data_IF_786068555429
#
_entry.id   IF_786068555429
#
_cell.length_a   1.000
_cell.length_b   1.000
_cell.length_c   1.000
_cell.angle_alpha   90.00
_cell.angle_beta   90.00
_cell.angle_gamma   90.00
#
_symmetry.space_group_name_H-M   'P 1'
#
loop_
_entity.id
_entity.type
_entity.pdbx_description
1 polymer ?
#
# COMPACT_ATOMS: atom_id res chain seq x y z
N UNK A 1 -0.98 9.82 -15.72
CA UNK A 1 -0.09 9.28 -14.38
C UNK A 1 -0.27 10.06 -13.53
N UNK A 2 -1.47 10.93 -13.06
CA UNK A 2 -1.98 11.28 -11.74
C UNK A 2 -2.51 10.33 -10.98
N UNK A 3 -3.21 8.94 -11.28
CA UNK A 3 -3.70 7.82 -10.30
C UNK A 3 -2.52 6.97 -10.00
N UNK A 4 -1.45 6.92 -10.72
CA UNK A 4 -0.12 6.17 -9.78
C UNK A 4 0.37 6.75 -8.97
N UNK A 5 0.42 8.04 -8.89
CA UNK A 5 0.58 9.01 -8.20
C UNK A 5 -0.26 8.57 -6.82
N UNK A 6 -1.89 9.15 -6.99
CA UNK A 6 -2.50 8.56 -5.96
C UNK A 6 -2.43 7.51 -5.34
N UNK A 7 -2.22 5.69 -6.37
CA UNK A 7 -1.95 4.70 -5.16
C UNK A 7 -0.32 4.83 -4.41
N UNK A 8 0.60 5.62 -4.93
CA UNK A 8 1.81 5.77 -4.06
C UNK A 8 1.30 6.48 -3.03
N UNK A 9 0.54 6.99 -3.10
CA UNK A 9 0.45 8.39 -1.72
C UNK A 9 -0.42 7.87 -0.56
N UNK A 10 -1.52 6.75 -1.02
CA UNK A 10 -2.30 5.92 -0.69
C UNK A 10 -1.62 4.44 0.57
N UNK A 11 -0.12 4.20 -0.23
CA UNK A 11 0.40 2.80 -0.26
C UNK A 11 1.64 3.79 0.80
N UNK A 12 1.94 4.92 0.64
CA UNK A 12 2.95 5.50 1.57
C UNK A 12 2.60 6.12 3.04
N UNK A 13 0.81 6.77 2.76
CA UNK A 13 -0.01 6.83 4.41
C UNK A 13 0.14 5.96 4.75
N UNK A 14 0.03 4.48 4.29
CA UNK A 14 -0.66 3.48 4.90
C UNK A 14 0.71 2.28 5.97
N UNK A 15 1.86 2.63 4.76
CA UNK A 15 2.89 2.25 5.18
C UNK A 15 3.53 2.81 7.06
N UNK A 16 3.65 4.05 6.82
CA UNK A 16 4.04 4.62 7.50
C UNK A 16 2.71 5.33 8.87
N UNK A 17 1.59 4.53 8.28
CA UNK A 17 0.81 4.26 10.12
C UNK A 17 1.61 3.34 11.18
N UNK A 18 2.71 3.52 11.90
CA UNK A 18 3.19 2.76 12.52
C UNK A 18 2.57 2.72 13.76
N UNK A 19 1.21 2.98 14.06
CA UNK A 19 1.13 2.52 15.35
C UNK A 19 0.03 1.15 15.05
N UNK A 20 -0.23 0.54 13.50
CA UNK A 20 -0.37 -0.77 13.47
C UNK A 20 0.93 -1.71 13.53
N UNK A 21 0.47 -2.76 14.69
CA UNK A 21 0.97 -4.14 14.95
C UNK A 21 0.83 -5.47 14.07
N UNK A 22 1.97 -6.30 14.00
CA UNK A 22 1.32 -7.15 13.58
C UNK A 22 0.42 -7.04 11.94
N UNK A 23 0.19 -6.28 11.05
CA UNK A 23 -0.22 -6.37 9.45
C UNK A 23 1.10 -7.58 9.03
N UNK A 24 0.10 -8.37 8.33
CA UNK A 24 0.65 -9.22 7.46
C UNK A 24 0.81 -8.63 6.21
N UNK A 25 1.96 -8.89 5.21
CA UNK A 25 2.05 -8.51 3.64
C UNK A 25 0.64 -8.45 3.23
N UNK A 26 -0.25 -9.33 3.06
CA UNK A 26 -1.38 -9.71 2.53
C UNK A 26 -2.06 -8.49 3.01
N UNK A 27 -2.66 -8.59 3.98
CA UNK A 27 -3.33 -7.48 4.68
C UNK A 27 -3.30 -6.09 4.01
N UNK A 28 -1.53 -5.94 4.45
CA UNK A 28 -1.32 -4.19 3.52
C UNK A 28 -1.51 -4.21 2.53
N UNK A 29 -1.48 -5.01 1.41
CA UNK A 29 -1.93 -5.25 0.01
C UNK A 29 -2.89 -4.95 -0.23
N UNK A 30 -3.76 -5.74 0.32
CA UNK A 30 -5.47 -5.63 -0.15
C UNK A 30 -5.93 -4.38 0.54
N UNK A 31 -5.36 -3.79 2.06
CA UNK A 31 -5.93 -2.42 2.28
C UNK A 31 -5.58 -1.96 1.53
N UNK A 32 -4.30 -1.38 0.93
CA UNK A 32 -4.15 -0.13 -0.16
C UNK A 32 -5.03 -0.19 -1.63
N UNK A 33 -5.08 -1.84 -1.66
CA UNK A 33 -5.93 -2.04 -3.50
C UNK A 33 -7.32 -1.37 -3.05
N UNK A 34 -7.78 -1.81 -1.91
CA UNK A 34 -9.21 -1.48 -1.54
C UNK A 34 -9.38 -0.27 -1.49
N UNK A 35 -9.03 0.54 -0.70
CA UNK A 35 -8.88 2.07 -0.56
C UNK A 35 -8.78 2.82 -2.18
N UNK A 36 -7.97 2.10 -2.85
CA UNK A 36 -7.35 2.49 -4.45
C UNK A 36 -8.63 2.56 -5.08
N UNK A 37 -9.32 1.27 -4.84
CA UNK A 37 -10.27 0.64 -5.89
C UNK A 37 -11.49 1.23 -5.73
N UNK A 38 -11.65 1.78 -4.19
CA UNK A 38 -12.97 2.55 -3.62
C UNK A 38 -12.85 4.24 -4.45
N UNK A 39 -11.90 4.63 -4.22
CA UNK A 39 -11.45 6.03 -5.01
C UNK A 39 -11.73 5.93 -6.03
N UNK A 40 -11.32 4.70 -6.72
CA UNK A 40 -11.88 4.98 -8.42
C UNK A 40 -13.30 4.21 -8.56
N UNK A 41 -14.12 4.04 -7.84
CA UNK A 41 -15.09 3.78 -8.08
C UNK A 41 -16.05 4.62 -7.73
N UNK A 42 -15.45 5.52 -6.36
CA UNK A 42 -16.81 6.91 -6.49
C UNK A 42 -16.30 7.70 -7.45
N UNK A 43 -15.02 7.88 -8.20
CA UNK A 43 -14.81 9.02 -9.31
C UNK A 43 -15.66 8.08 -10.52
N UNK A 44 -16.00 7.24 -10.76
CA UNK A 44 -16.84 6.61 -11.78
C UNK A 44 -15.92 6.15 -12.61
N UNK A 45 -14.48 5.76 -12.39
CA UNK A 45 -13.32 6.05 -13.19
C UNK A 45 -13.62 4.07 -13.55
N UNK A 46 -14.23 2.94 -13.06
CA UNK A 46 -14.57 2.19 -12.88
C UNK A 46 -15.36 1.17 -13.68
N UNK A 47 -15.56 0.45 -15.00
CA UNK A 47 -16.64 -0.91 -15.61
C UNK A 47 -16.66 -1.62 -14.64
N UNK A 48 -17.50 -2.04 -13.88
CA UNK A 48 -17.60 -3.27 -12.99
C UNK A 48 -17.21 -4.92 -13.71
N UNK A 49 -16.71 -4.85 -15.30
CA UNK A 49 -16.60 -5.78 -16.04
C UNK A 49 -15.25 -6.16 -15.70
N UNK A 50 -14.13 -5.23 -15.90
CA UNK A 50 -12.81 -5.18 -15.40
C UNK A 50 -11.94 -4.99 -14.02
N UNK A 51 -12.98 -4.73 -13.24
CA UNK A 51 -12.88 -4.58 -11.41
C UNK A 51 -11.85 -5.94 -11.29
N UNK A 52 -12.01 -7.08 -11.55
CA UNK A 52 -10.97 -7.73 -11.15
C UNK A 52 -9.86 -8.16 -11.89
N UNK A 53 -9.31 -7.78 -13.03
CA UNK A 53 -8.19 -7.57 -13.60
C UNK A 53 -7.42 -6.03 -13.25
N UNK A 54 -7.99 -5.39 -12.97
CA UNK A 54 -7.54 -4.27 -12.14
C UNK A 54 -7.13 -4.05 -10.94
N UNK A 55 -7.82 -5.38 -10.08
CA UNK A 55 -7.17 -5.67 -8.98
C UNK A 55 -6.19 -6.17 -9.16
N UNK A 56 -6.06 -7.34 -9.68
CA UNK A 56 -4.96 -8.21 -9.87
C UNK A 56 -3.78 -7.50 -9.97
N UNK A 57 -4.18 -6.46 -11.50
CA UNK A 57 -2.89 -5.62 -11.58
C UNK A 57 -2.42 -4.82 -10.72
N UNK A 58 -3.15 -4.18 -9.96
CA UNK A 58 -3.33 -3.40 -8.20
C UNK A 58 -2.21 -4.01 -7.58
N UNK A 59 -2.78 -4.94 -7.21
CA UNK A 59 -1.90 -5.97 -5.79
C UNK A 59 -0.62 -5.89 -6.42
N UNK A 60 -0.33 -6.74 -7.77
CA UNK A 60 1.31 -6.75 -8.42
C UNK A 60 2.01 -4.95 -8.06
N UNK A 61 1.14 -4.32 -8.54
CA UNK A 61 2.13 -2.99 -8.49
C UNK A 61 2.65 -2.51 -6.87
N UNK A 62 1.86 -3.01 -6.29
CA UNK A 62 1.94 -2.40 -4.84
C UNK A 62 2.53 -3.74 -3.91
N UNK A 63 2.74 -4.77 -4.41
CA UNK A 63 3.97 -6.17 -4.16
C UNK A 63 4.91 -5.22 -5.04
N UNK A 64 5.46 -4.70 -5.89
CA UNK A 64 6.18 -4.25 -6.29
C UNK A 64 6.81 -2.85 -5.46
N UNK A 65 6.32 -2.05 -4.92
CA UNK A 65 6.71 -0.88 -4.92
C UNK A 65 6.85 -1.68 -3.00
N UNK A 66 5.91 -2.37 -2.40
CA UNK A 66 6.71 -2.55 -1.07
C UNK A 66 8.27 -3.72 -0.55
N UNK A 67 8.25 -4.54 -1.77
CA UNK A 67 9.55 -5.14 -1.88
C UNK A 67 10.52 -4.01 -1.76
N UNK A 68 10.34 -2.76 -2.65
CA UNK A 68 11.23 -1.69 -3.39
C UNK A 68 11.16 -0.78 -1.35
N UNK A 69 10.01 -0.25 -1.27
CA UNK A 69 10.26 0.31 0.20
C UNK A 69 11.37 -0.38 1.23
N UNK A 70 10.52 -1.87 1.45
CA UNK A 70 10.92 -2.43 2.63
C UNK A 70 13.18 -3.02 2.42
N UNK A 71 13.01 -3.26 1.11
CA UNK A 71 14.67 -3.37 0.74
C UNK A 71 15.23 -3.40 2.30
N UNK A 72 16.27 -4.77 2.16
CA UNK A 72 17.07 -4.43 3.14
C UNK A 72 16.64 -4.61 4.61
N UNK A 73 15.04 -4.83 5.12
CA UNK A 73 14.78 -5.17 5.71
C UNK A 73 13.89 -6.43 5.89
N UNK A 74 13.48 -7.61 7.07
CA UNK A 74 13.08 -8.69 6.86
C UNK A 74 11.68 -9.16 6.59
N UNK A 75 10.95 -8.09 7.07
CA UNK A 75 9.65 -7.70 6.77
C UNK A 75 8.75 -6.18 7.21
N UNK A 76 7.65 -6.10 6.68
CA UNK A 76 6.65 -5.27 7.29
C UNK A 76 7.22 -4.63 8.52
N UNK A 77 6.50 -5.36 9.17
CA UNK A 77 7.00 -5.37 11.22
C UNK A 77 8.68 -4.78 11.24
N UNK A 78 9.29 -5.34 11.16
CA UNK A 78 11.03 -4.28 10.95
C UNK A 78 11.15 -3.26 10.62
N UNK A 79 10.71 -3.39 9.36
CA UNK A 79 10.60 -2.32 8.72
C UNK A 79 10.06 -0.64 9.77
N UNK A 80 8.75 -1.06 9.86
CA UNK A 80 7.75 0.11 10.91
C UNK A 80 8.67 -0.08 12.09
N UNK A 81 9.45 -0.97 12.76
CA UNK A 81 10.14 -1.10 13.94
C UNK A 81 10.99 -0.40 13.90
N UNK A 82 12.30 0.39 12.55
CA UNK A 82 13.05 0.80 12.45
C UNK A 82 12.76 2.20 12.29
N UNK A 83 11.41 2.03 11.68
CA UNK A 83 10.92 3.33 11.39
C UNK A 83 10.57 4.39 12.77
N UNK A 84 9.68 3.62 13.46
CA UNK A 84 9.55 3.81 14.99
C UNK A 84 10.37 4.62 15.41
N UNK A 85 11.67 3.63 15.69
CA UNK A 85 12.92 4.07 15.92
C UNK A 85 13.62 5.32 15.83
N UNK A 86 13.47 5.65 14.33
CA UNK A 86 13.92 6.94 13.85
C UNK A 86 13.19 7.98 13.89
N UNK A 87 12.35 7.85 14.18
CA UNK A 87 10.95 9.12 14.87
C UNK A 87 10.82 9.19 16.24
N UNK A 88 11.67 8.66 16.71
CA UNK A 88 12.17 8.77 18.73
C UNK A 88 12.99 9.80 19.03
N UNK A 89 13.95 9.95 17.58
CA UNK A 89 15.41 10.70 18.07
C UNK A 89 15.21 11.85 17.12
N UNK A 90 13.70 12.39 16.10
CA UNK A 90 13.65 13.66 15.62
C UNK A 90 12.82 14.56 16.82
#
# INVERSE_FOLDING_TARGET
MQDLDNLYQLFESHLLQLDIEKESHSEFISIVVDNFMQDLKAKGHICLQFELDLRDDLELEVVSMLRKKIYGHFNLDHFRKIMRERKKYL
#
